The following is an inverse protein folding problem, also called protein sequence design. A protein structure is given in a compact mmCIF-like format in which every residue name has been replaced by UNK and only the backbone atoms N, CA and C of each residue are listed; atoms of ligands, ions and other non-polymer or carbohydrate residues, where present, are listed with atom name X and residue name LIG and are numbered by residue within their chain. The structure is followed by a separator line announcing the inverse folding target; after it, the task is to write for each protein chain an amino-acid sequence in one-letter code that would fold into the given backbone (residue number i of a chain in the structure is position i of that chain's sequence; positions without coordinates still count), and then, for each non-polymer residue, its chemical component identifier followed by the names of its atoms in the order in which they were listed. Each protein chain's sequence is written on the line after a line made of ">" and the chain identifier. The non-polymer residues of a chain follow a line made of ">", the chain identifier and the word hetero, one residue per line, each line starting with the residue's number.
data_IF_029249912092
#
_entry.id   IF_029249912092
#
_cell.length_a   1.000
_cell.length_b   1.000
_cell.length_c   1.000
_cell.angle_alpha   90.00
_cell.angle_beta   90.00
_cell.angle_gamma   90.00
#
_symmetry.space_group_name_H-M   'P 1'
#
loop_
_entity.id
_entity.type
_entity.pdbx_description
1 polymer ?
#
# COMPACT_ATOMS: atom_id res chain seq x y z
N UNK A 1 -8.05 14.72 3.34
CA UNK A 1 -8.55 15.53 2.00
C UNK A 1 -10.09 15.36 1.12
N UNK A 2 -11.70 15.67 1.58
CA UNK A 2 -12.00 14.85 0.77
C UNK A 2 -12.57 15.07 -0.55
N UNK A 3 -13.32 14.42 -1.25
CA UNK A 3 -13.29 13.81 -2.53
C UNK A 3 -14.08 15.32 -3.37
N UNK A 4 -14.47 16.35 -2.88
CA UNK A 4 -14.85 17.13 -3.27
C UNK A 4 -13.99 18.55 -3.79
N UNK A 5 -13.17 18.40 -2.41
CA UNK A 5 -11.36 19.32 -2.28
C UNK A 5 -10.51 18.70 -3.68
N UNK A 6 -10.73 17.43 -4.04
CA UNK A 6 -9.19 16.80 -4.85
C UNK A 6 -9.86 17.05 -6.39
N UNK A 7 -12.07 16.55 -6.42
CA UNK A 7 -12.10 17.28 -7.94
C UNK A 7 -11.65 18.90 -8.37
N UNK A 8 -12.45 19.28 -7.19
CA UNK A 8 -12.11 20.97 -7.71
C UNK A 8 -10.51 21.22 -8.12
N UNK A 9 -9.05 20.87 -7.21
CA UNK A 9 -7.97 20.75 -7.37
C UNK A 9 -7.71 20.09 -8.49
N UNK A 10 -8.52 19.07 -8.77
CA UNK A 10 -7.79 18.40 -10.38
C UNK A 10 -8.19 19.58 -11.73
N UNK A 11 -9.58 19.99 -11.34
CA UNK A 11 -10.18 20.80 -12.34
C UNK A 11 -9.48 21.91 -12.31
N UNK A 12 -8.76 22.65 -11.23
CA UNK A 12 -7.81 24.25 -11.58
C UNK A 12 -6.53 23.71 -12.54
N UNK A 13 -5.87 22.31 -12.08
CA UNK A 13 -4.76 22.02 -12.95
C UNK A 13 -5.25 22.16 -13.80
N UNK A 14 -6.30 21.21 -14.36
CA UNK A 14 -6.61 20.95 -15.99
C UNK A 14 -6.89 22.02 -17.14
N UNK A 15 -7.53 23.18 -16.12
CA UNK A 15 -7.90 24.47 -16.54
C UNK A 15 -6.59 24.75 -16.79
N UNK A 16 -5.59 25.02 -15.65
CA UNK A 16 -3.79 25.63 -15.78
C UNK A 16 -3.28 24.87 -17.01
N UNK A 17 -3.49 23.66 -17.59
CA UNK A 17 -2.78 23.06 -18.29
C UNK A 17 -3.30 23.46 -19.83
N UNK A 18 -4.38 23.73 -20.15
CA UNK A 18 -5.66 23.75 -21.11
C UNK A 18 -5.21 25.39 -21.81
N UNK A 19 -4.86 25.97 -20.70
CA UNK A 19 -4.24 27.86 -20.57
C UNK A 19 -3.06 27.60 -21.74
N UNK A 20 -1.59 26.89 -21.46
CA UNK A 20 -0.45 26.47 -22.08
C UNK A 20 -0.84 26.30 -23.59
N UNK A 21 -0.25 27.55 -24.35
CA UNK A 21 -0.02 27.52 -25.66
C UNK A 21 1.01 26.59 -26.56
N UNK A 22 0.63 25.92 -27.46
CA UNK A 22 1.93 25.33 -28.38
C UNK A 22 3.43 25.78 -28.17
N UNK A 23 3.44 27.26 -28.39
CA UNK A 23 4.86 27.97 -28.43
C UNK A 23 5.14 27.65 -27.21
N UNK A 24 4.72 27.94 -26.07
CA UNK A 24 4.91 28.09 -24.76
C UNK A 24 5.44 27.51 -24.10
N UNK A 25 5.23 25.92 -24.57
CA UNK A 25 5.25 24.71 -24.61
C UNK A 25 6.56 23.86 -24.80
N UNK A 26 6.39 24.44 -26.44
CA UNK A 26 8.23 24.22 -27.05
C UNK A 26 9.05 24.92 -26.74
N UNK A 27 9.29 26.12 -26.19
CA UNK A 27 9.76 27.17 -25.51
C UNK A 27 10.14 26.47 -23.96
N UNK A 28 9.53 26.17 -23.13
CA UNK A 28 9.71 25.16 -22.12
C UNK A 28 10.87 24.14 -22.17
N UNK A 29 10.03 23.27 -23.40
CA UNK A 29 10.89 21.62 -23.93
C UNK A 29 12.06 22.19 -24.14
N UNK A 30 12.39 23.56 -25.30
CA UNK A 30 13.98 23.99 -25.81
C UNK A 30 14.94 24.26 -24.57
N UNK A 31 13.92 25.23 -23.83
CA UNK A 31 14.79 25.37 -22.56
C UNK A 31 15.69 24.03 -21.67
N UNK A 32 14.63 23.15 -21.61
CA UNK A 32 14.98 22.30 -20.57
C UNK A 32 16.13 21.11 -21.17
N UNK A 33 16.17 20.88 -22.71
CA UNK A 33 16.80 20.44 -23.61
C UNK A 33 18.04 21.11 -23.49
N UNK A 34 18.47 22.71 -23.69
CA UNK A 34 19.47 23.23 -23.78
C UNK A 34 20.42 23.15 -22.42
N UNK A 35 19.33 23.07 -21.17
CA UNK A 35 20.27 23.38 -19.99
C UNK A 35 21.27 21.59 -19.29
N UNK A 36 22.31 21.73 -19.47
CA UNK A 36 22.97 20.28 -19.09
C UNK A 36 22.72 19.93 -17.56
N UNK A 37 22.42 20.93 -16.70
CA UNK A 37 21.95 20.22 -15.60
C UNK A 37 20.86 19.47 -15.31
N UNK A 38 19.92 19.86 -16.42
CA UNK A 38 18.55 19.41 -16.40
C UNK A 38 18.73 17.65 -16.73
N UNK A 39 18.12 17.19 -15.96
CA UNK A 39 17.63 15.27 -15.96
C UNK A 39 16.39 15.30 -16.11
N UNK A 40 16.43 14.42 -17.54
CA UNK A 40 14.89 14.37 -18.23
C UNK A 40 14.40 13.37 -17.21
N UNK A 41 13.27 12.85 -16.65
CA UNK A 41 12.16 11.26 -16.11
C UNK A 41 12.58 10.88 -17.07
N UNK A 42 12.10 10.63 -18.26
CA UNK A 42 13.02 9.24 -19.26
C UNK A 42 14.57 9.01 -18.88
N UNK A 43 15.56 9.86 -18.48
CA UNK A 43 16.71 8.95 -18.30
C UNK A 43 16.80 8.55 -16.78
N UNK A 44 16.18 8.83 -15.49
CA UNK A 44 15.83 8.69 -14.86
C UNK A 44 15.19 7.59 -14.05
N UNK A 45 14.26 7.13 -15.15
CA UNK A 45 13.35 5.99 -15.36
C UNK A 45 14.11 4.62 -15.91
N UNK A 46 15.17 5.27 -16.41
CA UNK A 46 16.06 4.00 -17.25
C UNK A 46 16.91 3.48 -16.26
N UNK A 47 16.71 3.88 -14.70
CA UNK A 47 17.80 3.41 -13.83
C UNK A 47 16.26 2.04 -12.97
N UNK A 48 16.75 1.31 -13.22
CA UNK A 48 15.71 -0.17 -12.62
C UNK A 48 14.96 0.56 -11.15
N UNK A 49 13.50 0.54 -11.31
CA UNK A 49 12.77 1.08 -10.39
C UNK A 49 12.90 0.22 -9.09
N UNK A 50 13.20 0.33 -7.73
CA UNK A 50 13.07 -0.39 -6.48
C UNK A 50 12.16 -1.59 -6.48
N UNK A 51 12.55 -2.25 -5.35
CA UNK A 51 11.65 -3.29 -4.82
C UNK A 51 9.99 -3.32 -5.50
N UNK A 52 9.49 -3.87 -5.98
CA UNK A 52 7.95 -3.79 -6.76
C UNK A 52 7.31 -3.24 -5.28
N UNK A 53 6.27 -2.70 -5.42
CA UNK A 53 4.92 -2.13 -4.37
C UNK A 53 4.30 -3.31 -4.27
N UNK A 54 4.43 -3.97 -2.92
CA UNK A 54 3.41 -5.17 -2.11
C UNK A 54 2.30 -4.79 -2.79
N UNK A 55 1.28 -5.57 -3.48
CA UNK A 55 0.04 -5.77 -3.93
C UNK A 55 -0.94 -5.57 -2.31
N UNK A 56 -0.12 -6.15 -1.20
CA UNK A 56 -0.70 -6.26 0.00
C UNK A 56 0.64 -6.35 1.27
N UNK A 57 0.58 -4.56 1.59
CA UNK A 57 1.12 -3.98 2.40
C UNK A 57 1.46 -4.40 3.68
N UNK A 58 2.30 -5.05 4.33
CA UNK A 58 1.92 -5.05 6.40
C UNK A 58 1.52 -4.11 6.78
N UNK A 59 0.21 -3.62 6.97
CA UNK A 59 0.02 -2.45 8.08
C UNK A 59 0.52 -2.56 9.23
N UNK A 60 1.49 -1.12 9.52
CA UNK A 60 2.41 -0.62 11.13
C UNK A 60 1.03 -0.58 11.79
N UNK A 61 1.61 -1.46 13.23
CA UNK A 61 0.34 -1.13 14.02
C UNK A 61 1.23 -0.70 15.69
N UNK A 62 0.69 0.19 16.43
CA UNK A 62 1.22 -0.35 17.44
C UNK A 62 0.35 -0.96 18.77
N UNK A 63 0.79 -2.20 19.08
CA UNK A 63 0.22 -2.92 20.34
C UNK A 63 1.10 -3.27 21.34
N UNK A 64 0.14 -3.42 22.58
CA UNK A 64 1.21 -3.95 23.82
C UNK A 64 1.26 -5.39 23.84
N UNK A 65 2.28 -6.21 23.89
CA UNK A 65 2.02 -7.50 24.22
C UNK A 65 2.92 -8.00 25.56
N UNK A 66 2.51 -9.48 26.47
CA UNK A 66 2.56 -9.82 27.27
C UNK A 66 4.50 -9.58 27.29
N UNK A 67 5.33 -9.27 28.66
CA UNK A 67 6.28 -9.19 28.61
C UNK A 67 7.17 -10.63 27.95
N UNK A 68 7.10 -11.98 28.44
CA UNK A 68 6.87 -13.65 28.18
C UNK A 68 7.62 -13.63 26.82
N UNK A 69 5.77 -13.10 26.13
CA UNK A 69 5.84 -13.39 24.37
C UNK A 69 7.16 -12.19 23.83
N UNK A 70 7.32 -11.24 24.49
CA UNK A 70 8.32 -10.00 23.70
C UNK A 70 9.22 -10.98 23.76
N UNK A 71 9.69 -11.14 25.34
CA UNK A 71 11.28 -12.25 25.44
C UNK A 71 11.63 -13.28 24.77
N UNK A 72 10.57 -14.17 24.30
CA UNK A 72 10.04 -15.39 23.43
C UNK A 72 10.71 -15.02 22.00
N UNK A 73 9.89 -14.37 21.67
CA UNK A 73 10.42 -13.96 19.95
C UNK A 73 11.73 -12.85 20.06
N UNK A 74 11.72 -11.93 21.01
CA UNK A 74 13.00 -11.27 20.67
C UNK A 74 14.32 -12.38 21.33
N UNK A 75 14.22 -13.12 21.44
CA UNK A 75 15.26 -14.04 21.91
C UNK A 75 16.09 -14.80 20.37
N UNK A 76 15.08 -15.10 19.81
CA UNK A 76 15.41 -15.59 18.60
C UNK A 76 15.61 -14.59 17.21
N UNK A 77 16.01 -13.30 18.03
CA UNK A 77 17.00 -12.46 17.00
C UNK A 77 16.32 -11.88 15.94
N UNK A 78 17.08 -11.07 14.70
CA UNK A 78 16.67 -10.61 13.64
C UNK A 78 15.34 -10.92 13.09
N UNK A 79 14.26 -10.43 12.47
CA UNK A 79 13.10 -10.74 12.19
C UNK A 79 12.22 -11.55 13.11
N UNK A 80 12.84 -11.35 14.58
CA UNK A 80 11.55 -11.91 15.49
C UNK A 80 9.68 -11.15 15.45
N UNK A 81 9.81 -9.57 14.89
CA UNK A 81 8.16 -9.60 14.56
C UNK A 81 7.72 -10.20 13.01
N UNK A 82 8.79 -10.93 12.39
CA UNK A 82 7.97 -11.67 11.62
C UNK A 82 7.49 -12.90 12.38
N UNK A 83 8.40 -13.23 12.66
CA UNK A 83 7.97 -14.32 13.36
C UNK A 83 6.52 -14.31 14.65
N UNK A 84 6.31 -13.32 15.12
CA UNK A 84 5.06 -12.92 15.79
C UNK A 84 4.03 -13.38 14.46
N UNK A 85 4.25 -12.23 13.72
CA UNK A 85 3.19 -12.08 12.72
C UNK A 85 2.55 -13.48 11.87
N UNK A 86 3.58 -14.18 11.63
CA UNK A 86 3.54 -15.77 11.58
C UNK A 86 2.47 -16.45 11.97
N UNK A 87 2.65 -16.31 13.76
CA UNK A 87 2.63 -17.16 14.57
C UNK A 87 0.75 -16.74 14.68
N UNK A 88 0.64 -15.25 15.18
CA UNK A 88 -0.75 -14.87 14.86
C UNK A 88 -1.76 -15.22 13.88
N UNK A 89 -1.01 -15.33 12.24
CA UNK A 89 -1.70 -15.78 11.05
C UNK A 89 -1.47 -17.26 11.01
N UNK A 90 -1.40 -18.44 11.87
CA UNK A 90 -1.36 -19.91 12.31
C UNK A 90 -2.30 -19.68 13.44
N UNK A 91 -2.49 -19.14 13.95
CA UNK A 91 -3.70 -19.24 14.90
C UNK A 91 -5.22 -18.71 14.36
N UNK A 92 -5.28 -17.61 13.92
CA UNK A 92 -6.31 -17.15 12.63
C UNK A 92 -6.57 -18.40 11.68
N UNK A 93 -5.41 -19.18 11.27
CA UNK A 93 -6.35 -19.97 10.18
C UNK A 93 -6.82 -21.50 11.16
N UNK A 94 -6.32 -21.71 12.49
CA UNK A 94 -6.53 -22.69 13.48
C UNK A 94 -8.19 -22.36 13.96
N UNK A 95 -8.42 -20.82 13.99
CA UNK A 95 -9.87 -20.74 14.61
C UNK A 95 -10.16 -21.01 13.62
N UNK A 96 -10.10 -20.57 12.05
CA UNK A 96 -10.91 -20.87 11.02
C UNK A 96 -12.16 -22.13 10.52
N UNK A 97 -11.03 -23.11 10.82
CA UNK A 97 -11.21 -24.79 10.93
C UNK A 97 -11.69 -25.24 11.99
N UNK A 98 -12.09 -24.43 13.05
CA UNK A 98 -12.55 -25.46 14.05
C UNK A 98 -14.26 -24.69 13.80
N UNK A 99 -14.73 -23.87 13.29
CA UNK A 99 -15.72 -22.73 12.87
C UNK A 99 -16.73 -23.55 11.81
N UNK A 100 -16.21 -24.71 11.49
CA UNK A 100 -16.88 -26.04 10.30
C UNK A 100 -18.57 -25.80 10.90
N UNK A 101 -19.41 -25.56 10.22
CA UNK A 101 -20.78 -25.55 10.58
C UNK A 101 -21.22 -26.99 10.62
N UNK A 102 -21.73 -27.48 11.83
CA UNK A 102 -22.24 -28.65 12.46
C UNK A 102 -23.21 -28.49 11.55
N UNK A 103 -23.16 -29.58 10.04
CA UNK A 103 -24.26 -30.39 9.11
C UNK A 103 -25.76 -30.39 9.82
N UNK A 104 -26.33 -30.27 9.29
CA UNK A 104 -28.09 -30.43 9.31
C UNK A 104 -28.22 -31.41 10.60
N UNK A 105 -29.43 -30.23 11.58
CA UNK A 105 -30.74 -30.84 11.68
C UNK A 105 -32.12 -29.91 11.23
N UNK A 106 -32.63 -30.64 10.35
CA UNK A 106 -33.40 -30.17 9.74
C UNK A 106 -34.93 -30.92 10.63
N UNK A 107 -35.07 -30.29 11.38
CA UNK A 107 -36.46 -30.18 12.35
C UNK A 107 -37.85 -30.23 11.29
N UNK A 108 -38.13 -30.97 11.34
CA UNK A 108 -39.46 -31.00 10.63
C UNK A 108 -40.33 -30.47 11.34
N UNK A 109 -41.34 -29.65 11.11
CA UNK A 109 -42.50 -28.71 11.28
C UNK A 109 -43.48 -29.78 11.61
N UNK A 110 -44.14 -30.28 12.52
CA UNK A 110 -45.20 -30.74 13.09
C UNK A 110 -46.16 -30.11 12.62
N UNK A 111 -47.65 -30.23 12.27
CA UNK A 111 -48.97 -30.07 12.44
C UNK A 111 -49.04 -28.29 13.17
#
# INVERSE_FOLDING_TARGET
>A
MNDQQLLAHRARIRAALDSITPAEDAAISKAVLDDPDTVLVTELTKRRPGRPVADTPKIPVSIRLSPDVLDHYRSSGRGWQGRIDEALRKLMLLETQDERPAAATSRKKRA
#
